data_IF_706138168985
#
_entry.id   IF_706138168985
#
_cell.length_a   1.000
_cell.length_b   1.000
_cell.length_c   1.000
_cell.angle_alpha   90.00
_cell.angle_beta   90.00
_cell.angle_gamma   90.00
#
_symmetry.space_group_name_H-M   'P 1'
#
loop_
_entity.id
_entity.type
_entity.pdbx_description
1 polymer ?
#
# COMPACT_ATOMS: atom_id res chain seq x y z
N UNK A 1 -15.17 9.56 -29.15
CA UNK A 1 -13.68 9.33 -28.60
C UNK A 1 -13.31 10.52 -27.26
N UNK A 2 -12.63 10.07 -26.27
CA UNK A 2 -12.41 11.09 -25.35
C UNK A 2 -11.28 11.74 -25.51
N UNK A 3 -11.51 13.37 -25.68
CA UNK A 3 -10.13 14.13 -25.72
C UNK A 3 -9.14 13.98 -24.78
N UNK A 4 -7.87 14.09 -24.78
CA UNK A 4 -6.98 14.28 -23.64
C UNK A 4 -6.62 15.89 -23.52
N UNK A 5 -7.37 17.02 -22.25
CA UNK A 5 -7.47 17.99 -21.80
C UNK A 5 -6.51 18.35 -20.96
N UNK A 6 -6.19 19.20 -21.29
CA UNK A 6 -4.24 20.29 -20.65
C UNK A 6 -5.52 20.82 -19.10
N UNK A 7 -5.95 19.69 -18.28
CA UNK A 7 -6.23 19.90 -17.25
C UNK A 7 -5.69 19.35 -15.88
N UNK A 8 -5.96 19.41 -15.02
CA UNK A 8 -5.50 18.54 -13.84
C UNK A 8 -6.46 18.21 -12.79
N UNK A 9 -6.96 17.31 -12.69
CA UNK A 9 -7.88 16.64 -11.54
C UNK A 9 -7.18 16.86 -10.05
N UNK A 10 -8.14 17.57 -9.41
CA UNK A 10 -7.46 17.56 -7.82
C UNK A 10 -9.02 16.71 -6.68
N UNK A 11 -7.98 16.05 -5.78
CA UNK A 11 -8.84 14.94 -5.23
C UNK A 11 -8.45 14.90 -3.96
N UNK A 12 -8.98 14.29 -2.81
CA UNK A 12 -8.89 14.33 -1.76
C UNK A 12 -7.95 12.71 -0.96
N UNK A 13 -7.45 12.80 -1.88
CA UNK A 13 -6.25 11.11 -2.21
C UNK A 13 -7.07 10.30 -1.43
N UNK A 14 -8.31 9.98 -1.45
CA UNK A 14 -8.85 8.30 -1.22
C UNK A 14 -9.28 7.68 -2.30
N UNK A 15 -9.40 6.63 -2.40
CA UNK A 15 -9.87 5.48 -2.79
C UNK A 15 -11.30 5.92 -3.96
N UNK A 16 -12.19 6.58 -3.01
CA UNK A 16 -13.53 6.89 -3.75
C UNK A 16 -12.99 8.38 -4.28
N UNK A 17 -12.50 8.92 -3.51
CA UNK A 17 -12.66 10.45 -4.16
C UNK A 17 -11.92 9.98 -6.02
N UNK A 18 -10.29 9.00 -6.42
CA UNK A 18 -10.05 8.55 -7.09
C UNK A 18 -11.10 8.14 -7.66
N UNK A 19 -12.36 6.97 -7.72
CA UNK A 19 -13.71 6.64 -8.34
C UNK A 19 -13.98 7.71 -9.40
N UNK A 20 -14.42 8.58 -7.93
CA UNK A 20 -14.90 10.03 -8.89
C UNK A 20 -14.27 10.84 -9.68
N UNK A 21 -13.13 10.59 -10.07
CA UNK A 21 -11.64 11.35 -11.06
C UNK A 21 -12.77 10.54 -12.21
N UNK A 22 -12.44 8.82 -12.14
CA UNK A 22 -12.93 8.07 -13.18
C UNK A 22 -14.18 8.54 -13.49
N UNK A 23 -15.02 8.91 -12.83
CA UNK A 23 -16.35 8.79 -13.24
C UNK A 23 -16.69 9.97 -14.33
N UNK A 24 -15.85 10.91 -13.40
CA UNK A 24 -15.95 12.81 -13.74
C UNK A 24 -15.55 12.62 -15.55
N UNK A 25 -14.59 11.53 -15.66
CA UNK A 25 -13.39 11.55 -16.56
C UNK A 25 -14.26 11.17 -17.86
N UNK A 26 -15.36 9.93 -17.55
CA UNK A 26 -16.34 9.52 -18.36
C UNK A 26 -17.28 10.50 -18.53
N UNK A 27 -17.85 11.67 -17.48
CA UNK A 27 -19.06 12.32 -17.65
C UNK A 27 -18.88 13.16 -18.92
N UNK A 28 -17.13 13.86 -18.48
CA UNK A 28 -16.70 14.77 -19.50
C UNK A 28 -16.51 14.69 -20.74
N UNK A 29 -16.56 12.87 -21.12
CA UNK A 29 -15.52 12.66 -22.13
C UNK A 29 -13.96 13.06 -22.48
N UNK A 30 -13.57 13.40 -21.63
CA UNK A 30 -12.12 13.75 -21.23
C UNK A 30 -10.99 13.12 -20.52
N UNK A 31 -9.38 12.89 -20.86
CA UNK A 31 -8.50 12.20 -20.22
C UNK A 31 -7.76 13.64 -19.63
N UNK A 32 -7.76 13.96 -18.29
CA UNK A 32 -6.72 14.86 -17.51
C UNK A 32 -5.45 14.59 -17.92
N UNK A 33 -4.47 15.63 -18.21
CA UNK A 33 -3.34 15.51 -17.78
C UNK A 33 -2.82 14.74 -16.86
N UNK A 34 -3.63 14.72 -15.44
CA UNK A 34 -2.92 14.62 -14.51
C UNK A 34 -3.79 14.09 -13.61
N UNK A 35 -4.04 13.31 -12.21
CA UNK A 35 -4.98 13.41 -11.13
C UNK A 35 -3.57 13.69 -9.58
N UNK A 36 -3.73 14.55 -9.32
CA UNK A 36 -2.99 14.83 -8.01
C UNK A 36 -4.57 15.17 -6.69
N UNK A 37 -3.66 14.64 -5.56
CA UNK A 37 -4.16 14.90 -4.71
C UNK A 37 -3.70 16.11 -3.35
N UNK A 38 -4.92 17.06 -2.96
CA UNK A 38 -4.75 17.99 -1.97
C UNK A 38 -3.49 17.93 -1.28
N UNK A 39 -3.10 17.57 -0.84
CA UNK A 39 -1.84 17.15 -0.05
C UNK A 39 -0.39 17.65 -0.79
N UNK A 40 -0.44 17.33 -1.96
CA UNK A 40 0.71 17.36 -2.75
C UNK A 40 0.60 18.78 -3.77
N UNK A 41 -0.31 19.66 -3.71
CA UNK A 41 -0.20 20.28 -4.66
C UNK A 41 0.24 21.78 -4.66
N UNK A 42 1.24 21.58 -5.67
CA UNK A 42 2.09 22.13 -6.57
C UNK A 42 1.52 23.16 -7.35
N UNK A 43 2.18 24.27 -8.12
CA UNK A 43 2.17 25.34 -9.04
C UNK A 43 2.01 24.34 -10.49
N UNK A 44 1.22 24.80 -11.45
CA UNK A 44 0.87 23.30 -12.51
C UNK A 44 0.53 24.80 -12.98
N UNK A 45 1.03 24.64 -14.71
CA UNK A 45 0.58 25.45 -16.07
C UNK A 45 -1.14 25.45 -16.39
N UNK A 46 -1.48 23.92 -15.94
CA UNK A 46 -2.67 23.62 -16.29
C UNK A 46 -4.30 23.67 -15.34
N UNK A 47 -5.13 24.41 -16.10
CA UNK A 47 -6.18 24.38 -14.87
C UNK A 47 -6.66 23.50 -14.37
N UNK A 48 -6.91 23.63 -12.72
CA UNK A 48 -6.95 22.58 -12.16
C UNK A 48 -8.70 22.52 -11.93
N UNK A 49 -9.03 21.15 -11.80
CA UNK A 49 -11.00 20.76 -11.34
C UNK A 49 -10.42 20.37 -10.19
N UNK A 50 -11.48 20.79 -9.54
CA UNK A 50 -11.97 20.14 -8.12
C UNK A 50 -12.58 19.20 -7.70
N UNK A 51 -12.82 18.03 -7.67
CA UNK A 51 -13.63 16.48 -8.03
C UNK A 51 -13.77 16.35 -6.39
N UNK A 52 -14.91 16.79 -6.39
CA UNK A 52 -15.68 16.47 -4.69
C UNK A 52 -16.11 14.73 -4.59
N UNK A 53 -15.51 14.15 -3.30
CA UNK A 53 -15.59 12.55 -3.18
C UNK A 53 -17.17 12.62 -3.16
N UNK A 54 -18.11 11.79 -3.63
CA UNK A 54 -19.04 11.46 -4.11
C UNK A 54 -19.57 9.64 -3.78
N UNK A 55 -20.22 8.98 -2.63
CA UNK A 55 -19.82 7.90 -1.80
C UNK A 55 -20.98 7.40 -3.04
N UNK A 56 -22.07 8.10 -3.76
CA UNK A 56 -22.49 7.02 -4.68
C UNK A 56 -22.44 6.72 -6.28
N UNK A 57 -21.30 8.25 -6.39
CA UNK A 57 -20.38 7.94 -7.97
C UNK A 57 -19.59 7.37 -7.87
N UNK A 58 -18.54 6.91 -6.32
CA UNK A 58 -17.25 6.21 -6.06
C UNK A 58 -17.96 4.50 -6.51
N UNK A 59 -19.21 4.50 -5.86
CA UNK A 59 -19.47 3.27 -5.33
C UNK A 59 -20.57 2.65 -7.00
N UNK A 60 -20.88 3.50 -7.60
CA UNK A 60 -21.48 2.93 -9.45
C UNK A 60 -20.33 2.66 -9.74
N UNK A 61 -18.78 3.17 -10.34
CA UNK A 61 -17.80 3.22 -10.77
C UNK A 61 -17.06 1.83 -10.25
N UNK A 62 -17.35 1.87 -8.91
CA UNK A 62 -16.30 0.44 -8.32
C UNK A 62 -17.39 -1.07 -8.50
N UNK A 63 -18.48 -1.26 -8.30
CA UNK A 63 -19.71 -2.00 -8.93
C UNK A 63 -19.48 -2.04 -10.56
N UNK A 64 -19.50 -1.04 -11.38
CA UNK A 64 -19.01 -1.45 -12.61
C UNK A 64 -17.49 -2.13 -12.93
N UNK A 65 -16.72 -1.82 -12.60
CA UNK A 65 -15.68 -2.30 -12.40
C UNK A 65 -15.40 -3.87 -12.25
N UNK A 66 -16.24 -4.08 -10.56
CA UNK A 66 -16.37 -5.54 -10.44
C UNK A 66 -17.01 -6.88 -11.19
N UNK A 67 -18.28 -5.90 -11.61
CA UNK A 67 -19.21 -6.47 -12.71
C UNK A 67 -19.05 -6.58 -14.30
N UNK A 68 -18.66 -5.55 -14.66
CA UNK A 68 -18.22 -5.69 -16.33
C UNK A 68 -16.70 -5.74 -16.65
N UNK A 69 -15.34 -5.88 -15.57
CA UNK A 69 -14.31 -5.86 -15.73
C UNK A 69 -13.53 -7.36 -14.94
N UNK A 70 -14.45 -7.36 -14.29
CA UNK A 70 -14.08 -8.62 -13.29
C UNK A 70 -13.12 -8.31 -12.28
N UNK A 71 -13.19 -9.76 -11.84
CA UNK A 71 -12.23 -9.86 -10.00
C UNK A 71 -10.45 -9.14 -10.38
N UNK A 72 -10.05 -9.55 -11.34
CA UNK A 72 -8.49 -9.57 -12.18
C UNK A 72 -8.68 -7.98 -11.82
N UNK A 73 -8.98 -7.13 -12.72
CA UNK A 73 -8.96 -5.64 -12.97
C UNK A 73 -9.64 -5.10 -11.58
N UNK A 74 -10.24 -5.62 -11.06
CA UNK A 74 -10.41 -4.94 -9.75
C UNK A 74 -9.40 -5.26 -8.58
N UNK A 75 -8.67 -6.17 -8.68
CA UNK A 75 -7.70 -6.09 -7.99
C UNK A 75 -6.57 -5.83 -8.39
N UNK A 76 -6.14 -5.28 -9.87
CA UNK A 76 -4.92 -4.51 -10.23
C UNK A 76 -5.09 -3.59 -10.23
N UNK A 77 -6.48 -2.93 -9.87
CA UNK A 77 -6.81 -1.01 -9.65
C UNK A 77 -6.59 -0.16 -7.91
N UNK A 78 -7.07 -1.76 -7.24
CA UNK A 78 -7.18 -1.48 -6.06
C UNK A 78 -5.80 -2.08 -5.45
N UNK A 79 -4.49 -2.57 -6.09
CA UNK A 79 -3.58 -2.54 -5.94
C UNK A 79 -2.32 -1.76 -6.05
N UNK A 80 -2.57 -1.20 -7.30
CA UNK A 80 -2.03 -0.09 -8.11
C UNK A 80 -2.51 1.18 -7.18
N UNK A 81 -3.47 1.23 -7.03
CA UNK A 81 -3.82 2.65 -6.24
C UNK A 81 -3.21 2.08 -4.50
N UNK A 82 -2.67 1.80 -4.09
CA UNK A 82 -1.99 1.26 -2.88
C UNK A 82 -0.74 1.66 -2.78
N UNK A 83 -0.10 1.62 -4.62
CA UNK A 83 1.17 1.70 -4.42
C UNK A 83 1.37 3.50 -4.41
N UNK A 84 2.36 3.78 -3.61
CA UNK A 84 3.68 4.99 -2.90
C UNK A 84 3.79 6.14 -4.39
N UNK A 85 4.17 5.37 -5.48
CA UNK A 85 4.67 6.19 -6.44
C UNK A 85 3.85 7.61 -7.69
N UNK A 86 4.30 8.64 -7.64
CA UNK A 86 3.57 9.43 -8.20
C UNK A 86 2.92 9.06 -9.55
N UNK A 87 1.92 9.71 -9.89
CA UNK A 87 1.19 9.56 -11.22
C UNK A 87 0.28 7.95 -11.32
N UNK A 88 0.44 7.35 -10.35
CA UNK A 88 -0.49 6.45 -10.23
C UNK A 88 -1.66 6.04 -11.18
N UNK A 89 -2.23 7.64 -10.42
CA UNK A 89 -4.02 7.79 -10.39
C UNK A 89 -4.01 7.97 -12.15
N UNK A 90 -3.38 8.46 -13.13
CA UNK A 90 -3.57 8.79 -14.52
C UNK A 90 -3.23 7.35 -15.16
N UNK A 91 -2.46 6.65 -14.42
CA UNK A 91 -2.02 5.51 -14.97
C UNK A 91 -2.85 4.66 -14.95
N UNK A 92 -3.60 4.84 -13.98
CA UNK A 92 -5.14 3.35 -13.71
C UNK A 92 -6.51 4.01 -14.33
N UNK A 93 -6.55 5.26 -14.54
CA UNK A 93 -7.27 6.02 -15.48
C UNK A 93 -7.20 5.40 -16.34
N UNK A 94 -6.38 5.70 -17.27
CA UNK A 94 -5.88 5.20 -18.59
C UNK A 94 -6.07 3.91 -18.52
N UNK A 95 -5.80 2.95 -17.79
CA UNK A 95 -5.70 1.71 -17.52
C UNK A 95 -7.38 1.14 -18.11
N UNK A 96 -8.23 1.82 -17.06
CA UNK A 96 -9.95 1.69 -16.74
C UNK A 96 -9.98 2.28 -18.24
N UNK A 97 -9.93 2.99 -18.80
CA UNK A 97 -10.61 3.36 -19.73
C UNK A 97 -10.26 2.20 -20.66
N UNK A 98 -8.62 1.63 -21.07
CA UNK A 98 -8.69 0.47 -21.95
C UNK A 98 -9.36 -0.63 -21.37
N UNK A 99 -9.63 -1.09 -20.77
CA UNK A 99 -10.50 -2.50 -20.32
C UNK A 99 -12.05 -1.78 -20.52
N UNK A 100 -12.18 -0.99 -20.44
CA UNK A 100 -13.92 -0.80 -20.66
C UNK A 100 -13.89 -0.47 -22.31
N UNK A 101 -13.13 -0.55 -23.29
CA UNK A 101 -12.84 -0.11 -24.27
C UNK A 101 -12.89 -1.53 -25.22
N UNK A 102 -11.82 -2.13 -24.41
CA UNK A 102 -11.32 -3.45 -25.29
C UNK A 102 -12.13 -4.62 -24.10
N UNK A 103 -12.39 -4.66 -23.22
CA UNK A 103 -12.95 -5.68 -22.80
C UNK A 103 -11.99 -6.19 -21.77
N UNK A 104 -12.26 -6.95 -20.69
CA UNK A 104 -11.43 -7.97 -20.01
C UNK A 104 -9.93 -8.12 -20.07
N UNK A 105 -10.14 -8.72 -21.01
CA UNK A 105 -9.66 -9.91 -21.87
C UNK A 105 -8.35 -9.51 -21.85
N UNK A 106 -8.37 -7.79 -21.85
CA UNK A 106 -7.49 -6.87 -22.55
C UNK A 106 -6.00 -6.87 -21.25
N UNK A 107 -6.21 -7.03 -19.73
CA UNK A 107 -5.85 -7.32 -19.01
C UNK A 107 -4.40 -7.98 -19.05
N UNK A 108 -4.85 -9.52 -20.04
CA UNK A 108 -3.57 -9.99 -20.65
C UNK A 108 -2.43 -9.78 -21.04
N UNK A 109 -3.10 -8.92 -22.14
CA UNK A 109 -2.05 -8.04 -23.16
C UNK A 109 -0.74 -7.83 -22.30
N UNK A 110 0.11 -7.58 -21.94
CA UNK A 110 1.53 -7.14 -20.98
C UNK A 110 2.36 -6.15 -22.17
N UNK A 111 1.94 -6.96 -23.01
CA UNK A 111 2.73 -5.68 -23.81
C UNK A 111 2.39 -4.07 -24.55
N UNK A 112 0.86 -4.15 -23.66
CA UNK A 112 -0.06 -2.65 -24.10
C UNK A 112 0.76 -1.89 -22.90
N UNK A 113 1.36 -0.43 -22.51
CA UNK A 113 1.96 -0.03 -22.08
C UNK A 113 1.10 0.48 -20.54
N UNK A 114 -0.21 0.45 -20.68
CA UNK A 114 -1.41 0.60 -20.06
C UNK A 114 -1.31 -0.65 -18.74
N UNK A 115 -1.62 -1.63 -19.20
CA UNK A 115 -1.25 -3.00 -19.02
C UNK A 115 -0.46 -3.13 -18.21
N UNK A 116 1.17 -2.92 -18.77
CA UNK A 116 2.50 -3.39 -18.09
C UNK A 116 2.74 -2.01 -16.86
N UNK A 117 2.47 -1.12 -16.96
CA UNK A 117 2.17 0.01 -15.84
C UNK A 117 1.57 -0.38 -15.01
N UNK A 118 0.34 -0.63 -14.84
CA UNK A 118 -0.35 -1.30 -13.76
C UNK A 118 -0.15 -2.31 -13.54
N UNK A 119 0.12 -3.59 -14.15
CA UNK A 119 1.22 -4.68 -13.41
C UNK A 119 2.28 -4.97 -12.91
N UNK A 120 3.12 -3.68 -12.93
CA UNK A 120 3.92 -3.12 -12.14
C UNK A 120 3.60 -2.70 -10.81
N UNK A 121 2.91 -1.15 -11.42
CA UNK A 121 1.93 -1.03 -9.82
C UNK A 121 1.94 -1.77 -8.85
N UNK A 122 1.15 -2.91 -9.22
CA UNK A 122 0.14 -3.80 -8.44
C UNK A 122 1.44 -4.56 -7.88
N UNK A 123 2.04 -4.93 -8.96
CA UNK A 123 3.54 -6.28 -8.36
C UNK A 123 4.06 -5.44 -7.46
N UNK A 124 4.70 -4.53 -7.34
CA UNK A 124 5.35 -3.23 -6.34
C UNK A 124 4.74 -3.55 -4.81
N UNK A 125 3.95 -3.33 -4.83
CA UNK A 125 2.86 -3.37 -3.52
C UNK A 125 2.58 -4.78 -3.21
N UNK A 126 2.43 -5.93 -3.85
CA UNK A 126 2.50 -6.80 -3.37
C UNK A 126 3.62 -7.50 -2.97
N UNK A 127 4.34 -7.65 -3.83
CA UNK A 127 6.12 -8.05 -3.05
C UNK A 127 6.62 -7.08 -2.09
N UNK A 128 6.05 -5.89 -1.70
CA UNK A 128 6.37 -5.19 -0.53
C UNK A 128 5.66 -6.18 0.82
N UNK A 129 4.48 -6.09 0.17
CA UNK A 129 3.45 -7.10 1.22
C UNK A 129 4.01 -8.73 1.75
N UNK A 130 4.19 -9.07 0.42
CA UNK A 130 5.15 -10.25 0.88
C UNK A 130 6.56 -10.55 1.36
N UNK A 131 7.17 -9.62 1.68
CA UNK A 131 8.35 -9.00 2.27
C UNK A 131 7.86 -8.87 3.89
N UNK A 132 6.78 -7.97 3.83
CA UNK A 132 6.80 -7.70 5.37
C UNK A 132 6.25 -8.42 6.09
N UNK A 133 5.04 -9.79 5.11
CA UNK A 133 4.88 -10.87 6.01
C UNK A 133 5.73 -11.56 6.89
N UNK A 134 7.29 -11.67 6.28
CA UNK A 134 8.09 -12.43 6.59
C UNK A 134 9.25 -11.72 8.01
N UNK A 135 8.82 -10.68 7.17
CA UNK A 135 10.34 -9.58 8.30
C UNK A 135 9.68 -8.93 9.62
N UNK A 136 8.13 -8.37 9.68
CA UNK A 136 7.79 -7.87 10.62
C UNK A 136 8.02 -8.48 12.12
N UNK A 137 8.16 -7.85 12.90
CA UNK A 137 9.24 -8.50 14.27
C UNK A 137 7.97 -7.45 14.96
N UNK A 138 7.23 -8.49 15.99
CA UNK A 138 6.39 -7.92 17.24
C UNK A 138 6.79 -7.99 18.63
N UNK A 139 6.76 -6.77 19.09
CA UNK A 139 7.09 -6.54 20.72
C UNK A 139 6.18 -6.66 21.62
N UNK A 140 5.95 -7.21 22.92
CA UNK A 140 5.18 -7.30 23.60
C UNK A 140 5.31 -5.97 24.39
N UNK A 141 4.30 -5.39 24.43
CA UNK A 141 4.05 -4.04 25.33
C UNK A 141 2.27 -3.73 25.84
N UNK A 142 2.78 -2.95 27.07
CA UNK A 142 1.72 -3.24 28.02
C UNK A 142 0.26 -4.50 27.59
N UNK A 143 0.83 -5.65 27.52
CA UNK A 143 -0.13 -6.71 26.89
C UNK A 143 -1.21 -6.76 26.05
N UNK A 144 -0.01 -6.37 24.85
CA UNK A 144 -0.59 -6.04 23.12
C UNK A 144 0.87 -6.53 22.09
N UNK A 145 0.63 -7.24 21.56
CA UNK A 145 1.48 -7.28 20.46
C UNK A 145 1.45 -5.79 19.35
N UNK A 146 3.02 -5.55 19.96
CA UNK A 146 2.96 -3.96 18.84
C UNK A 146 4.33 -4.30 17.76
N UNK A 147 4.14 -3.80 16.58
CA UNK A 147 4.94 -3.82 15.51
C UNK A 147 5.09 -2.16 14.21
N UNK A 148 6.65 -2.12 14.23
CA UNK A 148 6.40 -0.34 13.38
C UNK A 148 7.04 -0.92 12.30
N UNK A 149 6.39 -0.58 10.98
CA UNK A 149 6.93 -0.84 9.79
C UNK A 149 7.18 0.48 9.03
N UNK A 150 7.78 0.38 7.80
CA UNK A 150 8.55 1.37 7.53
C UNK A 150 8.46 1.01 5.61
N UNK A 151 7.53 0.91 5.23
CA UNK A 151 6.33 0.56 3.79
C UNK A 151 6.60 1.60 2.99
N UNK A 152 7.53 1.75 1.46
CA UNK A 152 7.21 2.56 0.59
C UNK A 152 5.63 2.46 0.11
N UNK A 153 4.84 1.61 0.03
CA UNK A 153 3.57 1.58 -0.96
C UNK A 153 2.64 0.96 0.88
N UNK A 154 1.10 1.76 0.29
CA UNK A 154 0.37 1.64 1.68
C UNK A 154 0.10 0.05 1.81
N UNK A 155 0.70 -0.78 2.32
CA UNK A 155 0.78 -2.29 2.77
C UNK A 155 -0.48 -2.65 3.54
N UNK A 156 -0.67 -1.75 4.48
CA UNK A 156 -1.42 -2.32 5.74
C UNK A 156 -2.88 -3.38 5.49
N UNK A 157 -3.68 -2.68 4.19
CA UNK A 157 -4.76 -3.85 3.75
C UNK A 157 -4.34 -5.07 3.06
N UNK A 158 -3.41 -6.02 2.50
CA UNK A 158 -2.57 -6.67 2.30
C UNK A 158 -2.25 -7.21 3.67
N UNK A 159 -2.01 -7.16 4.47
CA UNK A 159 -1.48 -7.93 5.73
C UNK A 159 -2.10 -8.12 6.85
N UNK A 160 -3.59 -7.72 6.84
CA UNK A 160 -4.58 -7.87 7.43
C UNK A 160 -5.13 -8.83 7.95
N UNK A 161 -5.28 -9.63 6.68
CA UNK A 161 -6.04 -11.27 6.14
C UNK A 161 -5.05 -12.12 7.15
N UNK A 162 -3.87 -11.53 6.93
CA UNK A 162 -2.52 -12.53 6.78
C UNK A 162 -2.20 -12.55 8.39
N UNK A 163 -2.11 -11.47 9.07
CA UNK A 163 -2.13 -11.36 10.83
C UNK A 163 -3.31 -11.75 11.33
N UNK A 164 -4.19 -10.95 11.49
CA UNK A 164 -5.40 -11.91 11.84
C UNK A 164 -5.55 -12.90 12.17
N UNK A 165 -5.31 -14.22 10.98
CA UNK A 165 -5.12 -15.37 10.41
C UNK A 165 -3.99 -16.46 11.43
N UNK A 166 -2.83 -15.29 11.30
CA UNK A 166 -1.79 -15.75 12.03
C UNK A 166 -2.43 -15.56 13.98
N UNK A 167 -2.84 -14.77 14.33
CA UNK A 167 -2.79 -14.49 16.25
C UNK A 167 -4.17 -14.41 15.87
N UNK A 168 -4.91 -15.05 15.78
CA UNK A 168 -6.48 -15.06 16.53
C UNK A 168 -7.03 -14.92 17.49
N UNK A 169 -5.85 -15.25 18.40
CA UNK A 169 -6.17 -14.75 19.77
C UNK A 169 -5.94 -13.65 20.32
N UNK A 170 -4.58 -12.58 19.73
CA UNK A 170 -3.84 -11.84 20.17
C UNK A 170 -4.28 -10.45 19.60
N UNK A 171 -4.08 -9.60 20.57
CA UNK A 171 -4.32 -8.32 20.47
C UNK A 171 -3.01 -7.62 20.28
N UNK A 172 -3.08 -7.18 18.71
CA UNK A 172 -2.21 -6.02 18.00
C UNK A 172 -2.17 -4.91 17.44
N UNK A 173 -0.76 -4.22 17.67
CA UNK A 173 -0.73 -2.92 16.44
C UNK A 173 0.09 -3.34 15.46
N UNK A 174 -0.27 -2.79 13.96
CA UNK A 174 0.62 -2.94 12.73
C UNK A 174 1.01 -1.10 12.66
N UNK A 175 1.78 -0.30 12.98
CA UNK A 175 1.84 0.76 12.82
C UNK A 175 2.97 0.90 11.75
N UNK A 176 2.39 1.80 10.70
CA UNK A 176 3.13 1.80 9.46
C UNK A 176 3.52 4.18 9.97
N UNK A 177 4.77 4.19 9.86
CA UNK A 177 5.06 5.45 10.09
C UNK A 177 5.56 5.94 9.22
N UNK A 178 5.48 5.43 7.86
CA UNK A 178 5.12 6.47 6.71
C UNK A 178 4.08 6.88 6.03
N UNK A 179 2.62 6.55 6.50
CA UNK A 179 2.03 6.63 5.88
C UNK A 179 0.93 7.30 7.63
N UNK A 180 1.66 7.05 8.40
CA UNK A 180 0.76 7.50 10.14
C UNK A 180 -0.67 7.09 10.56
N UNK A 181 -0.44 5.70 9.91
CA UNK A 181 -1.69 4.60 10.15
C UNK A 181 -1.28 3.58 10.70
N UNK A 182 -2.32 2.93 11.52
CA UNK A 182 -1.96 1.74 12.43
C UNK A 182 -3.32 1.12 11.69
N UNK A 183 -2.93 -0.45 11.90
CA UNK A 183 -3.67 -2.05 11.74
C UNK A 183 -3.76 -1.95 13.17
N UNK A 184 -5.13 -2.07 13.67
CA UNK A 184 -5.29 -2.28 15.12
C UNK A 184 -6.49 -3.21 15.29
N UNK A 185 -6.01 -4.46 16.32
CA UNK A 185 -6.88 -5.79 16.55
C UNK A 185 -7.00 -5.38 18.15
N UNK A 186 -8.28 -5.60 17.88
CA UNK A 186 -8.51 -5.82 19.81
C UNK A 186 -9.94 -6.82 19.77
N UNK A 187 -9.57 -8.08 20.07
CA UNK A 187 -10.24 -9.15 20.14
C UNK A 187 -10.89 -9.34 18.66
N UNK A 188 -12.32 -9.13 18.03
CA UNK A 188 -12.74 -9.18 17.22
C UNK A 188 -13.21 -8.02 16.38
N UNK A 189 -12.91 -6.86 17.08
CA UNK A 189 -12.75 -5.62 16.16
C UNK A 189 -10.98 -5.40 15.84
N UNK A 190 -11.51 -5.13 14.29
CA UNK A 190 -10.41 -4.66 13.38
C UNK A 190 -10.31 -3.97 12.43
N UNK A 191 -9.75 -2.60 13.01
CA UNK A 191 -9.78 -1.11 12.14
C UNK A 191 -8.30 -0.38 11.75
N UNK A 192 -8.45 0.47 11.11
CA UNK A 192 -7.01 1.28 10.75
C UNK A 192 -7.40 2.57 11.71
N UNK A 193 -6.13 2.97 12.53
CA UNK A 193 -6.24 4.22 12.96
C UNK A 193 -5.33 5.25 12.29
N UNK A 194 -5.72 6.49 12.53
CA UNK A 194 -4.76 7.13 11.40
C UNK A 194 -3.94 8.34 12.84
N UNK A 195 -2.84 8.20 13.00
CA UNK A 195 -2.39 9.49 14.06
C UNK A 195 -1.76 10.78 13.63
N UNK A 196 -2.28 11.58 13.53
CA UNK A 196 -1.62 13.21 13.54
C UNK A 196 0.00 13.66 14.24
N UNK A 197 0.98 13.54 13.68
CA UNK A 197 2.24 13.56 14.28
C UNK A 197 2.87 12.26 14.79
N UNK A 198 2.86 11.52 14.15
CA UNK A 198 3.27 9.91 14.21
C UNK A 198 3.31 9.64 15.77
N UNK A 199 2.78 8.24 15.97
CA UNK A 199 3.00 7.68 17.00
C UNK A 199 4.09 6.61 17.94
N UNK A 200 4.38 7.29 18.78
CA UNK A 200 5.56 6.57 19.96
C UNK A 200 5.07 5.55 20.55
N UNK A 201 5.00 4.45 19.96
CA UNK A 201 5.13 3.39 20.96
C UNK A 201 5.78 3.53 22.37
N UNK A 202 4.91 2.95 23.37
CA UNK A 202 5.35 2.73 24.71
C UNK A 202 6.89 1.88 24.94
N UNK A 203 7.94 2.50 25.77
CA UNK A 203 9.05 1.79 25.73
C UNK A 203 8.59 0.07 25.80
N UNK A 204 9.41 -0.91 25.13
CA UNK A 204 9.60 -2.36 25.81
C UNK A 204 10.03 -2.38 27.16
N UNK A 205 8.74 -3.81 27.85
CA UNK A 205 9.37 -3.69 29.20
C UNK A 205 10.63 -4.78 29.19
N UNK A 206 11.07 -4.60 30.86
CA UNK A 206 12.45 -5.65 30.69
C UNK A 206 12.34 -6.66 29.96
N UNK A 207 11.28 -7.38 30.41
CA UNK A 207 11.29 -9.02 29.76
C UNK A 207 11.15 -9.10 28.34
N UNK A 208 10.56 -8.04 27.41
CA UNK A 208 10.73 -7.84 26.64
C UNK A 208 12.31 -7.90 25.62
N UNK A 209 13.24 -6.89 26.64
CA UNK A 209 14.43 -6.94 26.15
C UNK A 209 15.32 -8.18 26.11
N UNK A 210 14.85 -8.53 27.53
CA UNK A 210 15.41 -10.50 27.64
C UNK A 210 14.94 -10.80 26.19
N UNK A 211 13.79 -11.84 25.85
CA UNK A 211 13.51 -12.02 24.51
C UNK A 211 14.33 -11.33 23.15
N UNK A 212 14.73 -10.06 23.35
CA UNK A 212 15.06 -9.50 22.20
C UNK A 212 16.30 -9.89 22.20
N UNK A 213 17.50 -9.86 23.24
CA UNK A 213 18.71 -10.20 23.37
C UNK A 213 18.70 -12.29 23.40
N UNK A 214 17.93 -12.73 23.84
CA UNK A 214 18.03 -14.63 23.43
C UNK A 214 17.54 -14.52 21.85
N UNK A 215 16.75 -13.89 21.21
CA UNK A 215 16.51 -14.00 19.59
C UNK A 215 18.29 -13.45 18.91
N UNK A 216 18.88 -12.56 19.52
CA UNK A 216 19.58 -12.24 18.37
C UNK A 216 21.03 -12.86 19.01
N UNK A 217 21.01 -13.44 20.20
CA UNK A 217 22.18 -14.83 20.37
C UNK A 217 21.46 -16.01 19.72
N UNK A 218 20.69 -16.56 19.80
CA UNK A 218 19.89 -17.27 19.01
C UNK A 218 20.12 -17.38 16.94
N UNK A 219 20.12 -16.27 16.54
CA UNK A 219 20.15 -15.97 15.57
C UNK A 219 21.66 -15.86 15.02
N UNK A 220 22.60 -15.11 15.70
CA UNK A 220 24.17 -15.25 15.87
C UNK A 220 24.40 -16.42 15.77
N UNK A 221 24.06 -17.73 16.76
CA UNK A 221 24.79 -18.67 16.90
C UNK A 221 24.34 -19.71 15.48
N UNK A 222 23.04 -19.51 14.85
CA UNK A 222 22.78 -20.16 13.70
C UNK A 222 23.12 -19.76 12.58
N UNK A 223 24.42 -18.29 12.46
CA UNK A 223 24.75 -17.91 11.43
C UNK A 223 25.74 -18.75 11.29
N UNK A 224 26.01 -19.74 9.45
CA UNK A 224 27.25 -20.32 9.19
C UNK A 224 27.64 -18.80 8.42
N UNK A 225 28.94 -18.82 9.21
CA UNK A 225 30.03 -17.56 8.42
C UNK A 225 30.33 -17.67 7.32
N UNK A 226 30.60 -18.81 6.43
CA UNK A 226 31.51 -19.38 5.12
C UNK A 226 30.16 -19.22 4.18
N UNK A 227 29.06 -19.22 4.89
CA UNK A 227 27.81 -18.77 4.30
C UNK A 227 27.47 -17.34 3.90
N UNK A 228 27.94 -16.31 4.90
CA UNK A 228 27.33 -14.93 4.64
C UNK A 228 27.88 -14.80 3.65
N UNK A 229 26.71 -14.18 2.86
CA UNK A 229 26.23 -13.06 1.46
C UNK A 229 25.64 -12.01 1.80
N UNK A 230 26.03 -10.46 2.35
CA UNK A 230 25.40 -9.67 2.51
C UNK A 230 24.61 -8.74 1.29
N UNK A 231 25.16 -9.19 -0.05
CA UNK A 231 24.56 -8.94 -0.88
C UNK A 231 23.00 -9.75 -1.52
N UNK A 232 23.30 -11.05 -1.29
CA UNK A 232 22.01 -12.06 -1.34
C UNK A 232 21.23 -11.42 0.00
N UNK A 233 22.08 -11.28 0.76
CA UNK A 233 20.44 -10.62 2.05
C UNK A 233 20.08 -9.53 1.93
N UNK A 234 21.02 -8.46 1.26
CA UNK A 234 20.23 -7.16 0.89
C UNK A 234 18.82 -6.94 -0.45
N UNK A 235 19.13 -8.71 -1.32
CA UNK A 235 18.32 -8.56 -2.55
C UNK A 235 16.89 -9.37 -1.80
N UNK A 236 16.97 -10.34 -0.68
CA UNK A 236 16.01 -10.91 -0.46
C UNK A 236 15.09 -10.06 0.75
N UNK A 237 16.15 -9.26 1.69
CA UNK A 237 15.13 -8.72 2.82
C UNK A 237 16.19 -7.02 3.07
N UNK A 238 15.36 -6.01 2.15
CA UNK A 238 16.37 -4.74 1.34
C UNK A 238 16.52 -3.86 3.00
N UNK A 239 17.44 -2.99 3.20
CA UNK A 239 17.89 -2.62 3.91
C UNK A 239 16.97 -1.57 5.11
N UNK A 240 16.10 -1.09 4.22
CA UNK A 240 15.22 0.19 4.95
C UNK A 240 14.39 -1.28 5.76
N UNK A 241 14.18 -2.59 5.80
CA UNK A 241 13.51 -3.33 6.79
C UNK A 241 13.83 -3.64 8.01
N UNK A 242 15.89 -3.28 8.14
CA UNK A 242 16.09 -3.70 9.60
C UNK A 242 15.96 -2.72 10.34
N UNK A 243 15.90 -1.40 10.61
CA UNK A 243 15.65 -0.95 11.39
C UNK A 243 14.74 -1.27 12.40
N UNK A 244 13.41 -1.73 11.67
CA UNK A 244 12.46 -2.76 12.98
C UNK A 244 12.84 -4.29 12.74
N UNK A 245 13.58 -4.71 12.63
CA UNK A 245 14.20 -5.99 13.05
C UNK A 245 15.40 -5.88 13.97
N UNK A 246 14.96 -6.95 15.27
CA UNK A 246 15.71 -6.76 16.42
C UNK A 246 17.06 -7.39 16.27
N UNK A 247 17.34 -8.78 15.09
CA UNK A 247 18.41 -9.20 14.81
C UNK A 247 19.54 -8.27 13.82
N UNK A 248 18.82 -7.19 13.20
CA UNK A 248 19.64 -6.58 11.92
C UNK A 248 19.66 -4.88 12.83
N UNK A 249 18.83 -4.39 12.98
CA UNK A 249 18.91 -3.25 13.84
C UNK A 249 20.06 -2.00 14.31
N UNK A 250 21.41 -2.91 14.09
CA UNK A 250 22.24 -2.41 14.92
C UNK A 250 23.26 -2.48 13.55
N UNK A 251 22.70 -2.90 12.07
CA UNK A 251 23.26 -2.58 10.95
C UNK A 251 22.20 -1.56 9.74
N UNK A 252 21.45 -1.15 10.16
CA UNK A 252 20.78 -0.60 9.51
C UNK A 252 21.16 0.77 8.97
#
# INVERSE_FOLDING_TARGET
MACQRDVIYWYDGTFEGFLCCVFESYANREIPWDIWYYATRQSSLFPGVDVQTDMVRAQRVLKSIREKLGQRVYYMVVRGFLNGDEGKEIRLLRFLRLMYDKGPQAAYQTGAPEVADVVQLARAVANEACQLKQFIRFEEREGMLGAVISPKHYVLPLLRTHFCDRMPNEDFLIYDNQHYVALVRRGEDVHYTRFQGGYLMSSPEEREHTYQRLWKAFYDALAIEERRNEKLRMQHCPKRFWENMTELKDLA
#
